data_IF_918129751216
#
_entry.id   IF_918129751216
#
_cell.length_a   1.000
_cell.length_b   1.000
_cell.length_c   1.000
_cell.angle_alpha   90.00
_cell.angle_beta   90.00
_cell.angle_gamma   90.00
#
_symmetry.space_group_name_H-M   'P 1'
#
loop_
_entity.id
_entity.type
_entity.pdbx_description
1 polymer ?
#
# COMPACT_ATOMS: atom_id res chain seq x y z
N UNK A 1 -9.04 14.58 -20.08
CA UNK A 1 -7.72 14.28 -19.98
C UNK A 1 -7.45 12.53 -20.32
N UNK A 2 -6.81 12.14 -20.62
CA UNK A 2 -6.12 10.54 -20.71
C UNK A 2 -5.12 10.27 -20.34
N UNK A 3 -5.46 9.04 -20.01
CA UNK A 3 -4.27 7.94 -18.69
C UNK A 3 -4.35 7.28 -19.53
N UNK A 4 -2.59 7.09 -19.28
CA UNK A 4 -2.35 5.93 -20.35
C UNK A 4 -1.22 5.36 -19.45
N UNK A 5 -1.55 3.70 -19.00
CA UNK A 5 -1.45 3.04 -18.22
C UNK A 5 -0.15 1.48 -19.17
N UNK A 6 0.52 1.52 -18.87
CA UNK A 6 1.56 0.23 -19.65
C UNK A 6 1.92 -0.19 -18.16
N UNK A 7 1.37 -2.09 -18.39
CA UNK A 7 2.01 -2.61 -17.78
C UNK A 7 3.14 -3.15 -18.11
N UNK A 8 4.42 -3.64 -17.76
CA UNK A 8 5.59 -4.40 -18.17
C UNK A 8 6.27 -4.95 -16.97
N UNK A 9 7.00 -6.02 -17.66
CA UNK A 9 7.50 -7.20 -17.13
C UNK A 9 9.25 -6.91 -16.87
N UNK A 10 9.43 -7.27 -16.07
CA UNK A 10 11.15 -7.85 -15.33
C UNK A 10 11.60 -8.67 -16.68
N UNK A 11 12.84 -8.57 -17.11
CA UNK A 11 13.56 -9.74 -17.57
C UNK A 11 15.36 -9.21 -17.14
N UNK A 12 15.98 -10.58 -17.26
CA UNK A 12 17.26 -10.77 -17.40
C UNK A 12 18.29 -10.02 -17.71
N UNK A 13 19.63 -9.28 -18.04
CA UNK A 13 20.12 -8.31 -18.92
C UNK A 13 21.36 -10.02 -19.42
N UNK A 14 21.54 -10.67 -19.52
CA UNK A 14 22.29 -11.34 -19.61
C UNK A 14 23.96 -10.39 -20.16
N UNK A 15 24.70 -11.06 -19.22
CA UNK A 15 26.60 -10.10 -19.63
C UNK A 15 26.16 -9.23 -18.26
N UNK A 16 25.85 -8.85 -17.33
CA UNK A 16 25.61 -7.89 -16.46
C UNK A 16 27.03 -8.74 -15.34
N UNK A 17 27.85 -8.35 -15.22
CA UNK A 17 28.89 -8.87 -14.18
C UNK A 17 28.33 -7.72 -12.93
N UNK A 18 27.93 -6.51 -12.77
CA UNK A 18 27.68 -5.57 -11.69
C UNK A 18 26.45 -4.67 -11.77
N UNK A 19 26.01 -4.66 -10.47
CA UNK A 19 24.77 -4.08 -10.57
C UNK A 19 23.23 -4.50 -10.70
N UNK A 20 22.65 -3.98 -10.72
CA UNK A 20 21.10 -4.49 -10.89
C UNK A 20 20.98 -5.10 -12.14
N UNK A 21 20.71 -6.51 -12.48
CA UNK A 21 20.42 -7.05 -13.44
C UNK A 21 19.20 -7.00 -14.26
N UNK A 22 17.95 -6.43 -13.12
CA UNK A 22 17.08 -6.68 -13.99
C UNK A 22 16.56 -4.94 -14.52
N UNK A 23 16.17 -5.51 -15.86
CA UNK A 23 15.82 -4.29 -17.18
C UNK A 23 14.51 -4.71 -17.41
N UNK A 24 14.12 -3.76 -18.11
CA UNK A 24 11.90 -3.62 -18.49
C UNK A 24 12.19 -3.65 -19.92
N UNK A 25 11.30 -4.35 -20.55
CA UNK A 25 10.98 -4.56 -22.12
C UNK A 25 10.41 -3.42 -22.89
N UNK A 26 10.78 -3.25 -23.91
CA UNK A 26 10.43 -2.06 -25.06
C UNK A 26 11.50 -0.99 -24.88
N UNK A 27 12.70 -1.17 -24.43
CA UNK A 27 14.37 -0.50 -24.95
C UNK A 27 13.86 0.65 -23.69
N UNK A 28 14.10 2.30 -23.67
CA UNK A 28 14.64 2.95 -22.79
C UNK A 28 13.51 3.93 -22.66
N UNK A 29 12.66 4.06 -23.95
CA UNK A 29 11.64 5.19 -23.98
C UNK A 29 10.63 5.67 -22.75
N UNK A 30 10.01 4.29 -22.67
CA UNK A 30 8.86 4.14 -21.60
C UNK A 30 9.73 4.76 -20.65
N UNK A 31 11.06 4.78 -19.90
CA UNK A 31 11.57 4.99 -18.68
C UNK A 31 11.65 6.65 -19.15
N UNK A 32 11.81 7.37 -20.05
CA UNK A 32 11.88 8.99 -20.14
C UNK A 32 10.92 9.40 -20.02
N UNK A 33 9.45 8.87 -20.88
CA UNK A 33 8.46 9.43 -20.80
C UNK A 33 7.50 8.98 -19.74
N UNK A 34 7.69 8.18 -19.11
CA UNK A 34 6.80 7.92 -17.89
C UNK A 34 6.65 9.51 -17.11
N UNK A 35 5.40 9.42 -16.54
CA UNK A 35 5.54 10.90 -15.36
C UNK A 35 5.87 10.03 -13.71
N UNK A 36 5.02 8.94 -13.48
CA UNK A 36 4.97 7.54 -12.80
C UNK A 36 5.36 6.38 -13.42
N UNK A 37 6.48 6.20 -12.17
CA UNK A 37 7.06 4.71 -12.16
C UNK A 37 6.32 3.89 -11.52
N UNK A 38 6.07 2.54 -11.11
CA UNK A 38 5.99 1.98 -10.49
C UNK A 38 6.45 0.23 -9.99
N UNK A 39 7.31 -0.08 -8.86
CA UNK A 39 7.87 -1.58 -9.01
C UNK A 39 7.01 -2.04 -7.96
N UNK A 40 6.29 -2.79 -8.58
CA UNK A 40 5.41 -3.85 -7.56
C UNK A 40 5.61 -4.82 -7.18
N UNK A 41 6.16 -5.44 -6.24
CA UNK A 41 6.78 -6.26 -5.90
C UNK A 41 5.75 -7.34 -4.65
N UNK A 42 5.39 -8.48 -4.82
CA UNK A 42 5.16 -9.69 -3.82
C UNK A 42 5.86 -9.58 -2.41
N UNK A 43 5.53 -9.37 -1.20
CA UNK A 43 6.50 -9.80 -0.14
C UNK A 43 6.21 -10.91 0.77
N UNK A 44 4.76 -10.73 1.00
CA UNK A 44 5.04 -12.08 2.20
C UNK A 44 3.09 -12.82 1.47
N UNK A 45 3.19 -13.99 1.85
CA UNK A 45 2.20 -14.48 1.31
C UNK A 45 0.95 -14.73 2.71
N UNK A 46 -0.22 -14.09 2.87
CA UNK A 46 -1.14 -14.43 3.82
C UNK A 46 -1.58 -15.70 3.57
N UNK A 47 -1.72 -16.39 4.47
CA UNK A 47 -1.97 -17.77 5.15
C UNK A 47 -2.84 -17.78 5.95
N UNK A 48 -4.37 -18.19 5.83
CA UNK A 48 -5.52 -18.57 6.58
C UNK A 48 -5.29 -20.00 6.85
N UNK A 49 -4.40 -20.76 8.19
CA UNK A 49 -4.30 -22.16 8.14
C UNK A 49 -3.20 -22.80 7.33
N UNK A 50 -3.76 -23.63 6.25
CA UNK A 50 -3.08 -23.94 5.31
C UNK A 50 -3.05 -23.43 3.89
N UNK A 51 -4.41 -23.18 3.54
CA UNK A 51 -4.65 -21.98 2.30
C UNK A 51 -3.91 -20.72 2.25
N UNK A 52 -3.53 -20.08 0.63
CA UNK A 52 -3.41 -19.10 0.92
C UNK A 52 -3.92 -18.11 0.33
N UNK A 53 -4.42 -17.33 1.19
CA UNK A 53 -5.72 -16.60 0.71
C UNK A 53 -5.58 -15.06 0.40
N UNK A 54 -4.16 -14.96 0.31
CA UNK A 54 -3.98 -13.39 -0.45
C UNK A 54 -2.44 -13.26 -0.41
N UNK A 55 -1.68 -12.27 -0.83
CA UNK A 55 -0.39 -11.90 -0.96
C UNK A 55 -0.06 -10.43 -0.09
N UNK A 56 0.60 -9.86 0.77
CA UNK A 56 1.21 -8.52 1.32
C UNK A 56 1.80 -7.98 -0.25
N UNK A 57 1.94 -7.26 -1.02
CA UNK A 57 2.48 -6.30 -2.03
C UNK A 57 3.17 -5.28 -1.31
N UNK A 58 4.36 -4.68 -2.13
CA UNK A 58 4.97 -3.69 -1.71
C UNK A 58 5.35 -2.76 -3.46
N UNK A 59 4.90 -1.61 -3.20
CA UNK A 59 4.86 -1.01 -4.35
C UNK A 59 6.10 0.62 -3.92
N UNK A 60 6.44 0.40 -4.83
CA UNK A 60 7.79 1.16 -4.86
C UNK A 60 7.70 2.68 -5.96
N UNK A 61 7.36 3.69 -5.45
CA UNK A 61 7.55 4.57 -7.06
C UNK A 61 9.22 5.03 -7.02
N UNK A 62 9.54 4.67 -8.25
CA UNK A 62 10.92 5.05 -8.71
C UNK A 62 10.79 6.16 -9.46
N UNK A 63 9.87 6.42 -9.87
CA UNK A 63 9.94 7.84 -10.88
C UNK A 63 8.75 8.35 -10.58
N UNK A 64 9.02 9.67 -10.32
CA UNK A 64 7.89 10.46 -10.05
C UNK A 64 8.76 11.93 -10.53
N UNK A 65 7.61 12.56 -11.43
CA UNK A 65 7.77 13.70 -11.90
C UNK A 65 6.99 15.15 -11.45
N UNK A 66 6.13 14.83 -10.77
CA UNK A 66 4.67 15.63 -9.87
C UNK A 66 5.44 16.10 -8.19
N UNK A 67 6.27 14.80 -7.82
CA UNK A 67 5.91 14.95 -6.36
C UNK A 67 7.33 14.23 -6.04
N UNK A 68 7.54 14.23 -4.77
CA UNK A 68 9.18 13.89 -4.29
C UNK A 68 8.71 11.93 -4.41
N UNK A 69 10.24 11.16 -5.31
CA UNK A 69 9.71 10.02 -6.03
C UNK A 69 10.80 9.25 -4.46
N UNK A 70 10.20 7.94 -4.67
CA UNK A 70 10.77 6.64 -3.39
C UNK A 70 9.98 6.10 -2.49
N UNK A 71 8.68 7.19 -2.61
CA UNK A 71 7.72 6.80 -1.85
C UNK A 71 7.76 4.74 -2.01
N UNK A 72 7.26 4.24 -0.38
CA UNK A 72 6.71 3.01 -1.09
C UNK A 72 5.38 2.87 -0.13
N UNK A 73 4.56 1.85 -0.44
CA UNK A 73 3.20 1.73 0.11
C UNK A 73 2.92 0.38 0.02
N UNK A 74 2.38 -0.26 1.18
CA UNK A 74 2.19 -1.67 1.20
C UNK A 74 0.70 -1.95 1.76
N UNK A 75 0.23 -2.90 0.77
CA UNK A 75 -1.13 -3.11 1.18
C UNK A 75 -0.92 -4.83 0.67
N UNK A 76 -2.29 -5.45 1.22
CA UNK A 76 -2.63 -6.50 1.07
C UNK A 76 -3.76 -6.98 0.26
N UNK A 77 -3.27 -7.68 -1.29
CA UNK A 77 -4.14 -8.46 -2.28
C UNK A 77 -4.96 -9.70 -1.50
N UNK A 78 -5.89 -9.67 -1.51
CA UNK A 78 -7.00 -11.10 -0.91
C UNK A 78 -7.04 -11.43 -2.48
N UNK A 79 -7.21 -12.67 -2.38
CA UNK A 79 -7.65 -13.50 -3.78
C UNK A 79 -9.30 -13.42 -3.82
N UNK A 80 -9.50 -13.19 -5.27
CA UNK A 80 -11.09 -13.55 -5.11
C UNK A 80 -11.49 -11.43 -4.94
N UNK A 81 -11.11 -11.09 -4.22
CA UNK A 81 -11.55 -9.26 -3.78
C UNK A 81 -10.66 -8.32 -4.24
N UNK A 82 -9.22 -8.67 -4.55
CA UNK A 82 -8.71 -7.66 -5.03
C UNK A 82 -7.92 -6.69 -3.95
N UNK A 83 -7.48 -5.53 -3.92
CA UNK A 83 -7.12 -4.51 -3.17
C UNK A 83 -7.66 -4.67 -1.61
N UNK A 84 -7.59 -4.87 -0.50
CA UNK A 84 -8.05 -5.04 0.59
C UNK A 84 -7.73 -3.70 1.18
N UNK A 85 -8.77 -2.67 0.83
CA UNK A 85 -9.62 -1.03 1.76
C UNK A 85 -9.41 -1.29 3.03
N UNK A 86 -10.14 -1.97 3.85
CA UNK A 86 -10.21 -2.15 5.30
C UNK A 86 -8.82 -2.36 5.71
N UNK A 87 -7.87 -2.98 5.21
CA UNK A 87 -6.81 -3.61 5.61
C UNK A 87 -6.06 -2.16 5.59
N UNK A 88 -5.67 -1.64 4.42
CA UNK A 88 -4.76 -0.48 4.75
C UNK A 88 -5.42 0.60 5.52
N UNK A 89 -6.93 0.63 5.71
CA UNK A 89 -7.30 2.00 6.82
C UNK A 89 -6.78 1.38 8.56
N UNK A 90 -6.76 0.08 8.20
CA UNK A 90 -6.09 -0.33 9.66
C UNK A 90 -5.26 0.18 9.91
N UNK A 91 -4.06 -0.58 9.10
CA UNK A 91 -2.76 0.21 9.39
C UNK A 91 -2.27 1.38 9.54
N UNK A 92 -3.07 2.15 8.55
CA UNK A 92 -2.73 4.02 8.40
C UNK A 92 -3.20 4.07 9.54
N UNK A 93 -4.14 3.47 10.45
CA UNK A 93 -5.12 4.40 11.14
C UNK A 93 -4.31 3.92 12.55
N UNK A 94 -3.32 2.58 12.52
CA UNK A 94 -2.55 2.21 13.72
C UNK A 94 -0.82 3.30 13.43
N UNK A 95 -0.80 3.92 12.39
CA UNK A 95 0.48 4.75 12.30
C UNK A 95 0.35 5.49 12.73
N UNK A 96 -1.09 6.34 12.31
CA UNK A 96 -1.29 8.04 12.64
C UNK A 96 -2.52 7.89 14.03
N UNK A 97 -2.04 6.89 14.79
CA UNK A 97 -2.16 7.01 15.97
C UNK A 97 -3.87 7.42 16.20
N UNK A 98 -4.73 6.96 15.01
CA UNK A 98 -6.13 6.81 14.89
C UNK A 98 -6.61 5.98 15.94
N UNK A 99 -6.29 4.86 15.51
CA UNK A 99 -6.57 3.62 16.22
C UNK A 99 -5.34 3.26 17.11
N UNK A 100 -5.88 2.92 18.33
CA UNK A 100 -4.89 2.62 19.33
C UNK A 100 -4.75 0.69 19.48
N UNK A 101 -3.60 0.06 19.48
CA UNK A 101 -3.42 -1.16 19.74
C UNK A 101 -2.49 -1.38 20.48
N UNK A 102 -2.91 -1.92 21.48
CA UNK A 102 -2.62 -2.80 22.86
C UNK A 102 -2.55 -4.15 22.72
N UNK A 103 -1.45 -4.66 22.51
CA UNK A 103 -0.97 -5.72 22.32
C UNK A 103 -1.65 -6.23 21.27
N UNK A 104 -2.11 -7.19 21.45
CA UNK A 104 -3.46 -7.96 19.82
C UNK A 104 -5.04 -7.13 19.74
N UNK A 105 -5.02 -6.08 20.90
CA UNK A 105 -6.57 -5.41 21.04
C UNK A 105 -6.49 -4.59 20.05
N UNK A 106 -7.23 -3.43 19.31
CA UNK A 106 -7.79 -3.02 18.86
C UNK A 106 -8.82 -2.15 19.05
N UNK A 107 -8.31 -0.34 19.61
CA UNK A 107 -9.50 -0.01 19.97
C UNK A 107 -9.50 1.28 18.89
N UNK A 108 -10.71 1.79 18.85
CA UNK A 108 -10.73 3.25 18.77
C UNK A 108 -11.65 4.48 19.31
N UNK A 109 -10.56 5.53 19.32
CA UNK A 109 -11.47 6.36 20.85
C UNK A 109 -11.51 5.56 22.01
N UNK A 110 -12.72 5.27 22.38
CA UNK A 110 -13.27 4.33 23.67
C UNK A 110 -14.14 2.81 22.96
N UNK A 111 -14.37 2.55 22.41
CA UNK A 111 -14.61 1.33 21.70
C UNK A 111 -13.97 0.68 21.03
N UNK A 112 -14.32 -0.46 22.15
CA UNK A 112 -13.01 -2.19 21.60
C UNK A 112 -13.59 -2.67 20.00
N UNK A 113 -12.46 -2.03 19.38
CA UNK A 113 -12.71 -2.98 17.42
C UNK A 113 -13.05 -4.37 17.46
N UNK A 114 -11.46 -4.74 18.55
CA UNK A 114 -11.36 -6.16 18.35
C UNK A 114 -10.07 -6.63 18.74
N UNK A 115 -10.15 -8.39 18.55
CA UNK A 115 -8.75 -8.62 19.19
C UNK A 115 -8.37 -9.61 18.07
N UNK A 116 -7.14 -9.21 17.39
CA UNK A 116 -6.64 -9.41 16.04
C UNK A 116 -7.05 -8.32 14.57
N UNK A 117 -6.56 -8.51 13.99
CA UNK A 117 -6.56 -8.14 12.81
C UNK A 117 -7.77 -8.49 11.27
N UNK A 118 -7.49 -9.36 11.33
CA UNK A 118 -8.66 -10.26 10.80
C UNK A 118 -10.13 -9.78 11.31
N UNK A 119 -10.59 -9.82 12.71
CA UNK A 119 -11.73 -9.63 13.63
C UNK A 119 -11.81 -8.56 12.92
N UNK A 120 -11.22 -7.21 13.30
CA UNK A 120 -11.37 -5.61 13.30
C UNK A 120 -11.45 -5.81 10.89
N UNK A 121 -10.84 -6.40 10.46
CA UNK A 121 -11.23 -6.37 9.24
C UNK A 121 -12.48 -6.99 8.90
N UNK A 122 -13.20 -7.86 8.99
CA UNK A 122 -14.64 -7.69 9.05
C UNK A 122 -15.74 -7.08 10.00
N UNK A 123 -15.40 -6.50 10.83
CA UNK A 123 -16.35 -5.77 11.54
C UNK A 123 -16.04 -4.24 10.60
N UNK A 124 -15.20 -3.73 9.93
CA UNK A 124 -15.23 -2.74 8.99
C UNK A 124 -15.60 -3.05 7.91
N UNK A 125 -15.74 -4.17 7.37
CA UNK A 125 -16.39 -5.02 6.21
C UNK A 125 -17.76 -4.80 6.33
N UNK A 126 -18.11 -5.09 7.92
CA UNK A 126 -20.02 -5.01 7.80
C UNK A 126 -20.13 -3.51 8.07
N UNK A 127 -19.53 -3.17 8.56
CA UNK A 127 -19.73 -1.34 9.20
C UNK A 127 -19.48 -0.16 8.38
N UNK A 128 -20.06 -0.01 6.84
CA UNK A 128 -19.43 0.71 6.01
C UNK A 128 -19.64 2.43 6.57
N UNK A 129 -19.98 2.53 7.29
CA UNK A 129 -20.48 4.04 8.38
C UNK A 129 -19.10 4.22 8.94
N UNK A 130 -18.69 3.23 9.74
CA UNK A 130 -17.37 3.32 10.91
C UNK A 130 -15.92 3.50 9.49
N UNK A 131 -15.97 2.49 8.45
CA UNK A 131 -15.38 2.39 7.20
C UNK A 131 -14.86 4.20 6.97
N UNK A 132 -15.89 4.79 6.42
CA UNK A 132 -16.02 6.09 6.20
C UNK A 132 -15.38 7.43 6.88
N UNK A 133 -15.74 7.21 8.04
CA UNK A 133 -15.57 8.03 9.57
C UNK A 133 -13.77 7.80 9.27
N UNK A 134 -13.26 6.51 9.51
CA UNK A 134 -11.75 6.18 9.38
C UNK A 134 -11.12 6.76 8.47
N UNK A 135 -11.46 6.51 7.39
CA UNK A 135 -11.03 6.86 6.25
C UNK A 135 -11.23 8.68 5.95
N UNK A 136 -12.09 9.03 6.63
CA UNK A 136 -12.22 10.54 6.78
C UNK A 136 -11.01 11.12 7.31
N UNK A 137 -11.36 10.76 8.64
CA UNK A 137 -10.07 11.40 9.59
C UNK A 137 -8.74 10.57 9.26
N UNK A 138 -8.62 10.00 8.79
CA UNK A 138 -7.13 9.42 8.33
C UNK A 138 -6.62 10.16 7.16
N UNK A 139 -6.97 10.39 5.71
CA UNK A 139 -7.22 11.31 5.05
C UNK A 139 -7.18 13.30 5.53
N UNK A 140 -7.68 13.16 6.44
CA UNK A 140 -8.00 14.65 6.88
C UNK A 140 -6.16 14.62 7.80
N UNK A 141 -6.24 14.10 8.76
CA UNK A 141 -4.56 13.63 8.99
C UNK A 141 -3.64 13.54 8.25
N UNK A 142 -3.36 13.03 6.75
CA UNK A 142 -2.22 12.92 6.18
C UNK A 142 -2.43 14.26 5.67
N UNK A 143 -3.17 15.12 5.22
CA UNK A 143 -3.23 16.28 4.23
C UNK A 143 -2.26 17.38 5.52
N UNK A 144 -2.90 17.08 6.78
CA UNK A 144 -2.38 18.11 7.88
C UNK A 144 -0.93 17.94 8.00
N UNK A 145 -0.69 16.23 8.18
CA UNK A 145 0.86 16.57 7.98
C UNK A 145 1.75 16.75 6.31
N UNK A 146 1.02 16.65 5.10
CA UNK A 146 2.02 16.97 4.08
C UNK A 146 2.00 19.00 3.99
N UNK A 147 1.38 18.96 4.98
CA UNK A 147 1.70 20.65 4.92
C UNK A 147 2.54 21.15 6.25
N UNK A 148 3.12 20.05 7.07
CA UNK A 148 4.50 20.82 8.05
C UNK A 148 5.77 20.77 6.99
N UNK A 149 6.27 21.74 6.71
CA UNK A 149 7.50 21.97 5.83
C UNK A 149 8.48 20.55 6.92
N UNK A 150 9.01 20.20 5.71
CA UNK A 150 10.60 19.15 6.12
C UNK A 150 11.22 19.87 6.51
N UNK A 151 11.58 20.33 7.58
CA UNK A 151 12.69 20.88 8.19
C UNK A 151 13.91 20.99 7.77
N UNK A 152 14.76 21.56 6.96
CA UNK A 152 16.19 21.63 6.30
C UNK A 152 17.20 22.11 7.57
#
# INVERSE_FOLDING_TARGET
GCCCIFINQLREKIGVMFGNPETTTGGNALKFYATIRMDIRRATQIKDGESAVGNRTKVKVVQNKVKPPFHKAEFDIMFGKGISKTGEIIDMGVELGIIKKSGSWFSYEDNKLGQGRDMVRQLLDDNVELCEELEGRIKGAINKTAQQPVAV
#
